data_IF_900556017112
#
_entry.id   IF_900556017112
#
_cell.length_a   1.000
_cell.length_b   1.000
_cell.length_c   1.000
_cell.angle_alpha   90.00
_cell.angle_beta   90.00
_cell.angle_gamma   90.00
#
_symmetry.space_group_name_H-M   'P 1'
#
loop_
_entity.id
_entity.type
_entity.pdbx_description
1 polymer ?
#
# COMPACT_ATOMS: atom_id res chain seq x y z
N UNK A 1 -12.99 12.98 12.67
CA UNK A 1 -12.51 10.98 12.29
C UNK A 1 -11.37 10.26 12.65
N UNK A 2 -11.71 9.44 13.81
CA UNK A 2 -10.25 9.07 13.73
C UNK A 2 -9.79 8.11 13.01
N UNK A 3 -9.43 8.32 11.60
CA UNK A 3 -9.05 7.38 10.93
C UNK A 3 -8.11 6.21 11.25
N UNK A 4 -9.01 5.17 11.60
CA UNK A 4 -8.12 3.63 11.66
C UNK A 4 -7.33 3.27 10.72
N UNK A 5 -5.74 4.25 11.42
CA UNK A 5 -4.30 3.87 10.44
C UNK A 5 -3.63 2.59 10.59
N UNK A 6 -4.63 1.75 11.41
CA UNK A 6 -3.85 0.54 11.73
C UNK A 6 -3.43 -0.14 10.40
N UNK A 7 -4.76 0.24 9.38
CA UNK A 7 -4.52 -0.66 8.40
C UNK A 7 -3.33 0.06 7.43
N UNK A 8 -3.13 1.29 7.50
CA UNK A 8 -1.93 2.03 6.49
C UNK A 8 -0.72 1.18 7.44
N UNK A 9 -0.89 1.42 8.79
CA UNK A 9 0.65 0.84 9.48
C UNK A 9 1.18 -0.66 9.02
N UNK A 10 -0.11 -1.38 9.02
CA UNK A 10 0.23 -2.73 8.21
C UNK A 10 0.27 -3.13 7.13
N UNK A 11 0.16 -1.80 6.39
CA UNK A 11 0.65 -1.88 5.22
C UNK A 11 1.95 -1.57 5.32
N UNK A 12 2.38 -1.08 5.51
CA UNK A 12 3.49 -0.25 5.55
C UNK A 12 4.74 -1.01 6.26
N UNK A 13 4.38 -1.94 7.13
CA UNK A 13 5.11 -2.72 8.05
C UNK A 13 5.20 -4.58 7.25
N UNK A 14 3.96 -4.84 6.54
CA UNK A 14 4.11 -5.90 6.23
C UNK A 14 3.31 -6.22 4.79
N UNK A 15 4.08 -5.11 3.97
CA UNK A 15 3.94 -4.85 2.67
C UNK A 15 3.70 -6.50 1.76
N UNK A 16 4.45 -7.56 1.80
CA UNK A 16 4.95 -8.73 0.59
C UNK A 16 3.55 -9.04 1.30
N UNK A 17 2.53 -9.29 2.74
CA UNK A 17 1.65 -9.91 3.16
C UNK A 17 0.14 -9.56 2.56
N UNK A 18 0.31 -7.93 2.43
CA UNK A 18 -0.52 -7.47 1.24
C UNK A 18 -0.79 -7.62 -0.28
N UNK A 19 0.25 -7.68 -0.73
CA UNK A 19 0.77 -7.84 -1.91
C UNK A 19 0.25 -9.41 -2.46
N UNK A 20 0.56 -10.49 -1.09
CA UNK A 20 0.55 -11.71 -1.45
C UNK A 20 -1.28 -11.82 -1.54
N UNK A 21 -2.20 -11.02 -0.34
CA UNK A 21 -3.35 -11.23 -0.14
C UNK A 21 -4.04 -10.43 -1.02
N UNK A 22 -3.84 -9.59 -1.68
CA UNK A 22 -4.22 -8.88 -2.87
C UNK A 22 -4.39 -9.19 -4.44
N UNK A 23 -3.25 -9.36 -4.59
CA UNK A 23 -3.02 -10.26 -5.92
C UNK A 23 -2.82 -11.52 -5.67
N UNK A 24 -2.47 -12.71 -4.75
CA UNK A 24 -2.46 -14.16 -4.79
C UNK A 24 -0.66 -14.26 -5.32
N UNK A 25 -0.08 -13.22 -5.48
CA UNK A 25 1.72 -13.74 -6.15
C UNK A 25 2.53 -12.96 -4.53
N UNK A 26 3.27 -14.17 -4.75
CA UNK A 26 4.02 -13.72 -3.92
C UNK A 26 5.64 -13.04 -4.50
N UNK A 27 6.01 -11.90 -3.94
CA UNK A 27 6.70 -11.30 -4.39
C UNK A 27 7.92 -10.77 -3.73
N UNK A 28 9.09 -11.47 -3.96
CA UNK A 28 10.35 -11.63 -3.62
C UNK A 28 11.09 -9.81 -2.83
N UNK A 29 10.57 -9.18 -3.23
CA UNK A 29 11.26 -7.73 -3.18
C UNK A 29 10.00 -6.66 -3.66
N UNK A 30 10.00 -6.35 -2.36
CA UNK A 30 8.49 -5.02 -2.80
C UNK A 30 9.62 -3.79 -1.55
N UNK A 31 9.56 -2.48 -1.77
CA UNK A 31 9.71 -1.06 -1.45
C UNK A 31 8.31 -0.33 -0.90
N UNK A 32 8.35 0.22 0.31
CA UNK A 32 7.15 1.11 0.19
C UNK A 32 7.93 2.18 -0.26
N UNK A 33 7.41 2.85 -0.46
CA UNK A 33 7.55 4.38 -0.91
C UNK A 33 6.72 4.79 0.05
N UNK A 34 7.73 5.65 0.84
CA UNK A 34 7.35 6.45 2.09
C UNK A 34 7.60 8.35 0.97
N UNK A 35 6.43 8.20 0.21
CA UNK A 35 6.28 9.59 -0.59
C UNK A 35 5.35 10.94 -0.33
N UNK A 36 5.44 11.81 -0.20
CA UNK A 36 4.18 12.81 -0.15
C UNK A 36 3.78 12.66 -1.22
N UNK A 37 3.00 11.12 -1.50
CA UNK A 37 1.80 11.79 -2.66
C UNK A 37 1.33 13.30 -2.42
N UNK A 38 0.88 13.70 -3.66
CA UNK A 38 0.05 15.00 -4.08
C UNK A 38 -0.87 14.23 -3.48
N UNK A 39 -1.87 15.23 -2.94
CA UNK A 39 -3.45 14.94 -2.68
C UNK A 39 -4.19 14.92 -4.06
N UNK A 40 -3.80 15.22 -4.95
CA UNK A 40 -4.70 15.24 -6.28
C UNK A 40 -3.64 14.56 -7.29
N UNK A 41 -3.89 14.22 -8.19
CA UNK A 41 -5.39 13.42 -8.25
C UNK A 41 -5.57 12.05 -7.72
N UNK A 42 -4.59 11.49 -7.23
CA UNK A 42 -4.31 10.40 -6.42
C UNK A 42 -4.26 9.83 -5.18
N UNK A 43 -4.77 10.06 -4.21
CA UNK A 43 -4.34 9.57 -2.26
C UNK A 43 -4.26 8.35 -2.26
N UNK A 44 -3.00 7.87 -1.76
CA UNK A 44 -3.20 6.78 -1.78
C UNK A 44 -2.80 6.75 0.01
N UNK A 45 -2.98 5.99 0.87
CA UNK A 45 -2.50 5.48 2.59
C UNK A 45 -1.25 5.08 1.98
N UNK A 46 -1.24 3.77 0.94
CA UNK A 46 0.19 3.22 1.14
C UNK A 46 0.14 2.90 -0.32
N UNK A 47 2.03 3.37 -0.41
CA UNK A 47 2.58 2.90 -1.72
C UNK A 47 4.07 1.99 -2.12
N UNK A 48 3.60 0.62 -2.93
CA UNK A 48 4.43 0.00 -2.44
C UNK A 48 5.01 -0.47 -4.40
N UNK A 49 6.16 -0.45 -4.40
CA UNK A 49 6.73 -0.74 -5.37
C UNK A 49 7.19 -2.40 -5.68
N UNK A 50 6.80 -2.86 -6.43
CA UNK A 50 7.05 -4.39 -6.62
C UNK A 50 7.63 -4.81 -7.55
N UNK A 51 9.50 -4.72 -7.11
CA UNK A 51 10.62 -4.43 -7.90
C UNK A 51 10.66 -5.37 -9.14
N UNK A 52 10.32 -6.42 -8.62
CA UNK A 52 10.50 -7.98 -9.19
C UNK A 52 9.44 -7.94 -10.63
N UNK A 53 8.29 -7.47 -10.54
CA UNK A 53 7.29 -6.98 -11.41
C UNK A 53 7.34 -5.82 -12.30
N UNK A 54 8.15 -5.07 -11.71
CA UNK A 54 8.29 -3.55 -12.41
C UNK A 54 6.71 -3.09 -12.07
N UNK A 55 5.51 -2.95 -11.11
CA UNK A 55 5.36 -2.36 -10.38
C UNK A 55 4.66 -2.03 -9.65
N UNK A 56 3.84 -0.84 -9.52
CA UNK A 56 3.40 0.01 -8.47
C UNK A 56 1.98 -0.94 -7.68
N UNK A 57 2.07 -1.03 -6.54
CA UNK A 57 0.57 -1.48 -5.70
C UNK A 57 0.15 0.26 -4.94
N UNK A 58 -0.78 0.48 -5.24
CA UNK A 58 -1.49 1.89 -4.47
C UNK A 58 -2.76 1.37 -3.95
N UNK A 59 -2.65 1.34 -2.62
CA UNK A 59 -3.53 0.75 -1.32
C UNK A 59 -4.10 2.43 -1.06
N UNK A 60 -5.65 2.54 -0.62
CA UNK A 60 -6.45 3.37 0.18
C UNK A 60 -7.35 2.57 0.79
N UNK A 61 -8.00 2.97 1.96
CA UNK A 61 -8.61 2.31 3.38
C UNK A 61 -9.48 3.32 3.34
N UNK A 62 -10.79 2.94 2.94
CA UNK A 62 -12.05 3.66 3.56
C UNK A 62 -12.73 2.97 4.65
N UNK A 63 -13.01 3.61 5.56
CA UNK A 63 -13.90 3.06 7.07
C UNK A 63 -15.21 4.15 6.86
N UNK A 64 -16.26 3.99 6.05
CA UNK A 64 -17.64 4.45 5.91
C UNK A 64 -17.77 4.66 4.59
N UNK A 65 -18.83 4.83 4.23
CA UNK A 65 -19.77 5.28 2.56
C UNK A 65 -19.69 6.81 2.84
#
# INVERSE_FOLDING_TARGET
MAFDNLCKVMAEENPQQFVLWLLGKRVKRVKVLKTELGIEPIRADSVTFLQSSKAVLHLEFQTGT
#
